data_IF_007936413142
#
_entry.id   IF_007936413142
#
_cell.length_a   1.000
_cell.length_b   1.000
_cell.length_c   1.000
_cell.angle_alpha   90.00
_cell.angle_beta   90.00
_cell.angle_gamma   90.00
#
_symmetry.space_group_name_H-M   'P 1'
#
loop_
_entity.id
_entity.type
_entity.pdbx_description
1 polymer ?
#
# COMPACT_ATOMS: atom_id res chain seq x y z
N UNK A 1 -12.86 -3.09 16.14
CA UNK A 1 -12.60 -4.58 15.49
C UNK A 1 -12.99 -4.84 13.93
N UNK A 2 -12.35 -5.72 13.18
CA UNK A 2 -12.04 -5.58 11.80
C UNK A 2 -12.94 -5.97 11.07
N UNK A 3 -13.79 -5.77 10.45
CA UNK A 3 -14.67 -6.29 9.85
C UNK A 3 -14.29 -7.34 8.96
N UNK A 4 -15.76 -8.64 8.51
CA UNK A 4 -15.50 -9.65 7.71
C UNK A 4 -14.94 -9.35 6.51
N UNK A 5 -15.26 -8.32 5.85
CA UNK A 5 -14.57 -8.04 4.46
C UNK A 5 -13.25 -7.74 4.69
N UNK A 6 -12.98 -6.72 5.93
CA UNK A 6 -11.01 -6.56 5.99
C UNK A 6 -10.57 -7.77 5.78
N UNK A 7 -10.95 -8.45 6.50
CA UNK A 7 -10.14 -9.95 7.07
C UNK A 7 -9.87 -10.73 5.89
N UNK A 8 -11.03 -10.96 4.66
CA UNK A 8 -11.14 -11.19 3.47
C UNK A 8 -9.93 -10.77 2.88
N UNK A 9 -10.11 -9.08 2.80
CA UNK A 9 -9.15 -8.40 1.82
C UNK A 9 -7.46 -8.60 2.42
N UNK A 10 -7.15 -8.78 3.72
CA UNK A 10 -6.18 -8.88 4.13
C UNK A 10 -5.63 -10.42 3.50
N UNK A 11 -6.37 -11.54 4.12
CA UNK A 11 -6.42 -12.78 3.64
C UNK A 11 -5.56 -13.02 1.65
N UNK A 12 -6.63 -12.01 0.80
CA UNK A 12 -6.00 -11.73 -0.49
C UNK A 12 -4.71 -10.95 -0.18
N UNK A 13 -4.37 -9.95 0.18
CA UNK A 13 -3.80 -9.29 0.09
C UNK A 13 -2.04 -10.73 0.53
N UNK A 14 -2.18 -10.81 1.54
CA UNK A 14 -1.37 -11.70 2.00
C UNK A 14 -0.90 -13.29 0.84
N UNK A 15 -2.32 -12.94 0.05
CA UNK A 15 -1.90 -14.30 -0.67
C UNK A 15 -0.94 -13.82 -2.39
N UNK A 16 -1.50 -12.39 -2.47
CA UNK A 16 -0.50 -11.80 -3.35
C UNK A 16 1.00 -11.43 -3.09
N UNK A 17 1.09 -11.24 -1.73
CA UNK A 17 2.61 -11.22 -1.17
C UNK A 17 3.14 -12.22 -1.64
N UNK A 18 3.01 -13.37 -1.14
CA UNK A 18 3.35 -14.63 -1.22
C UNK A 18 3.25 -14.95 -3.20
N UNK A 19 2.77 -14.45 -3.80
CA UNK A 19 2.68 -14.88 -5.16
C UNK A 19 3.63 -13.74 -6.22
N UNK A 20 3.82 -12.58 -5.34
CA UNK A 20 5.10 -11.11 -5.53
C UNK A 20 6.21 -12.15 -5.62
N UNK A 21 6.18 -12.78 -4.13
CA UNK A 21 7.73 -13.19 -4.21
C UNK A 21 7.97 -14.69 -4.71
N UNK A 22 7.39 -15.44 -4.83
CA UNK A 22 7.51 -16.29 -5.88
C UNK A 22 7.85 -16.29 -7.30
N UNK A 23 6.50 -15.51 -7.87
CA UNK A 23 6.52 -15.10 -9.21
C UNK A 23 6.56 -13.55 -9.98
N UNK A 24 7.07 -12.88 -8.93
CA UNK A 24 7.27 -11.32 -9.32
C UNK A 24 6.44 -10.83 -10.28
N UNK A 25 5.04 -11.27 -9.70
CA UNK A 25 3.76 -10.72 -10.20
C UNK A 25 2.97 -10.66 -8.76
N UNK A 26 1.51 -9.46 -9.12
CA UNK A 26 0.72 -10.04 -8.03
C UNK A 26 -0.34 -9.90 -8.95
N UNK A 27 -1.10 -10.91 -9.20
CA UNK A 27 -2.19 -10.86 -10.29
C UNK A 27 -3.24 -10.54 -9.19
N UNK A 28 -4.38 -9.62 -9.78
CA UNK A 28 -5.79 -9.43 -9.23
C UNK A 28 -5.12 -8.61 -7.80
N UNK A 29 -4.03 -7.54 -7.54
CA UNK A 29 -4.08 -6.62 -6.54
C UNK A 29 -4.64 -5.33 -7.23
N UNK A 30 -5.39 -5.13 -8.66
CA UNK A 30 -5.94 -4.00 -8.96
C UNK A 30 -7.35 -4.28 -8.19
N UNK A 31 -7.95 -5.44 -8.51
CA UNK A 31 -9.08 -6.19 -7.71
C UNK A 31 -9.61 -5.59 -6.52
N UNK A 32 -8.39 -6.35 -5.22
CA UNK A 32 -7.95 -5.91 -4.07
C UNK A 32 -8.16 -4.39 -3.38
N UNK A 33 -7.57 -3.41 -4.59
CA UNK A 33 -7.08 -2.39 -4.17
C UNK A 33 -8.95 -1.67 -4.74
N UNK A 34 -9.70 -1.88 -5.74
CA UNK A 34 -10.84 -1.61 -6.06
C UNK A 34 -12.15 -1.71 -4.97
N UNK A 35 -12.35 -3.15 -4.56
CA UNK A 35 -12.72 -3.58 -2.89
C UNK A 35 -12.31 -2.79 -2.31
N UNK A 36 -11.12 -2.66 -1.84
CA UNK A 36 -10.95 -1.41 -0.75
C UNK A 36 -11.50 -0.14 -0.24
N UNK A 37 -11.13 0.11 -1.82
CA UNK A 37 -11.72 1.86 -2.38
C UNK A 37 -13.38 1.92 -2.17
N UNK A 38 -14.25 0.80 -2.54
CA UNK A 38 -15.33 0.88 -2.45
C UNK A 38 -15.66 0.90 -0.98
N UNK A 39 -15.03 0.10 -0.22
CA UNK A 39 -15.28 -0.06 1.36
C UNK A 39 -14.94 1.53 2.24
N UNK A 40 -14.53 1.72 1.24
CA UNK A 40 -13.36 3.20 2.05
C UNK A 40 -14.18 4.39 1.56
N UNK A 41 -14.97 4.03 0.78
CA UNK A 41 -16.02 5.00 0.08
C UNK A 41 -17.54 5.16 1.36
N UNK A 42 -17.80 4.44 1.76
CA UNK A 42 -18.69 4.34 3.07
C UNK A 42 -18.43 4.76 4.07
N UNK A 43 -17.14 4.25 4.53
CA UNK A 43 -16.38 5.03 5.95
C UNK A 43 -15.65 6.12 5.72
N UNK A 44 -15.42 6.92 4.85
CA UNK A 44 -14.32 7.77 4.82
C UNK A 44 -14.17 8.25 3.64
N UNK A 45 -15.13 8.78 2.51
CA UNK A 45 -15.12 9.25 1.51
C UNK A 45 -14.39 10.17 1.26
N UNK A 46 -13.83 11.41 1.54
CA UNK A 46 -12.71 12.05 1.76
C UNK A 46 -11.72 11.08 1.33
N UNK A 47 -11.10 10.34 2.41
CA UNK A 47 -10.08 9.58 2.07
C UNK A 47 -9.96 8.80 0.87
N UNK A 48 -10.87 8.10 0.51
CA UNK A 48 -11.38 7.43 -0.88
C UNK A 48 -11.08 7.92 -2.05
N UNK A 49 -11.18 9.46 -2.07
CA UNK A 49 -11.11 10.20 -3.03
C UNK A 49 -9.95 10.94 -3.56
N UNK A 50 -8.87 11.01 -2.17
CA UNK A 50 -7.69 11.38 -1.91
C UNK A 50 -6.68 9.97 -2.31
N UNK A 51 -7.18 9.21 -2.38
CA UNK A 51 -6.17 7.60 -2.23
C UNK A 51 -6.64 7.43 -3.88
N UNK A 52 -7.87 7.88 -3.96
CA UNK A 52 -8.22 7.42 -6.04
C UNK A 52 -7.00 8.39 -6.61
N UNK A 53 -7.03 9.27 -6.44
CA UNK A 53 -6.09 10.32 -7.07
C UNK A 53 -4.85 10.42 -7.10
N UNK A 54 -4.21 9.90 -5.63
CA UNK A 54 -2.80 9.55 -5.83
C UNK A 54 -2.38 8.35 -6.18
N UNK A 55 -3.21 7.27 -6.70
CA UNK A 55 -3.12 6.10 -7.69
C UNK A 55 -2.77 6.61 -8.90
N UNK A 56 -3.81 7.41 -9.52
CA UNK A 56 -4.10 7.74 -10.89
C UNK A 56 -3.18 8.94 -10.99
N UNK A 57 -2.57 9.72 -10.22
CA UNK A 57 -1.49 10.39 -10.42
C UNK A 57 -0.34 9.64 -10.87
N UNK A 58 -0.03 8.57 -9.80
CA UNK A 58 1.33 8.05 -10.02
C UNK A 58 1.17 6.94 -11.27
N UNK A 59 -0.25 6.58 -11.59
CA UNK A 59 -0.48 5.35 -12.70
C UNK A 59 0.08 6.40 -13.94
N UNK A 60 -0.37 7.24 -14.02
CA UNK A 60 -0.33 7.91 -15.31
C UNK A 60 0.44 9.17 -15.35
N UNK A 61 1.86 8.97 -16.17
CA UNK A 61 2.96 10.07 -16.09
C UNK A 61 2.50 11.29 -16.86
N UNK A 62 1.34 11.49 -17.65
CA UNK A 62 0.90 12.74 -18.50
C UNK A 62 -0.06 13.27 -17.47
N UNK A 63 -0.49 12.65 -16.63
CA UNK A 63 -1.51 13.28 -15.50
C UNK A 63 -1.07 14.49 -15.20
N UNK A 64 -1.25 15.89 -15.51
CA UNK A 64 -0.86 17.36 -14.69
C UNK A 64 -1.14 17.13 -12.89
N UNK A 65 0.36 17.60 -12.37
CA UNK A 65 0.12 17.22 -11.04
C UNK A 65 -0.65 18.18 -10.18
N UNK A 66 -1.41 19.40 -10.82
CA UNK A 66 -2.16 19.96 -10.34
C UNK A 66 -3.41 18.87 -10.21
N UNK A 67 -3.88 18.41 -10.67
CA UNK A 67 -5.17 17.38 -10.29
C UNK A 67 -4.77 16.66 -9.66
N UNK A 68 -3.37 16.37 -8.60
CA UNK A 68 -3.79 15.47 -7.69
C UNK A 68 -3.64 16.25 -6.11
N UNK A 69 -3.94 17.32 -6.64
CA UNK A 69 -4.10 18.66 -5.13
C UNK A 69 -5.30 18.07 -4.01
N UNK A 70 -5.85 16.99 -4.44
CA UNK A 70 -7.16 16.38 -3.33
C UNK A 70 -6.44 15.02 -2.25
N UNK A 71 -5.70 14.35 -3.28
CA UNK A 71 -4.66 13.90 -2.63
C UNK A 71 -3.62 14.26 -1.41
N UNK A 72 -3.46 16.08 -1.31
CA UNK A 72 -2.92 16.22 -0.13
C UNK A 72 -3.65 16.51 0.93
N UNK A 73 -5.42 16.32 0.83
CA UNK A 73 -6.52 17.05 1.67
C UNK A 73 -6.13 15.44 3.11
N UNK A 74 -5.48 14.49 2.79
CA UNK A 74 -5.49 13.25 3.70
C UNK A 74 -4.53 12.21 3.79
N UNK A 75 -3.54 12.32 4.73
CA UNK A 75 -2.10 12.14 5.15
C UNK A 75 -2.57 10.72 4.82
N UNK A 76 -2.88 9.59 4.71
CA UNK A 76 -3.08 8.20 3.93
C UNK A 76 -2.77 8.02 2.24
N UNK A 77 -3.46 9.39 1.76
CA UNK A 77 -2.83 9.45 0.19
C UNK A 77 -1.33 10.12 0.34
N UNK A 78 -0.56 10.87 1.17
CA UNK A 78 0.44 11.30 1.09
C UNK A 78 1.51 10.04 0.72
N UNK A 79 1.42 9.06 1.74
CA UNK A 79 2.37 7.73 1.45
C UNK A 79 2.03 7.06 -0.24
N UNK A 80 0.79 7.03 -0.37
CA UNK A 80 0.52 6.46 -1.81
C UNK A 80 1.08 7.70 -3.09
N UNK A 81 1.17 9.00 -2.51
CA UNK A 81 1.66 10.15 -3.62
C UNK A 81 3.56 9.87 -3.72
N UNK A 82 3.78 9.18 -2.53
CA UNK A 82 5.56 8.55 -2.49
C UNK A 82 5.60 7.65 -3.32
N UNK A 83 4.76 6.42 -3.48
CA UNK A 83 5.12 5.40 -3.64
C UNK A 83 4.47 5.82 -5.55
N UNK A 84 3.70 6.85 -5.94
CA UNK A 84 3.50 7.23 -7.28
C UNK A 84 4.28 7.98 -7.77
N UNK A 85 5.39 8.33 -6.83
CA UNK A 85 6.48 9.20 -7.55
C UNK A 85 7.17 8.43 -7.56
N UNK A 86 7.82 7.26 -6.81
CA UNK A 86 8.37 6.43 -7.60
C UNK A 86 8.50 5.51 -8.45
N UNK A 87 6.99 5.08 -8.50
CA UNK A 87 6.62 4.78 -10.34
C UNK A 87 6.91 5.46 -11.53
N UNK A 88 6.51 6.92 -11.08
CA UNK A 88 7.27 8.02 -12.27
C UNK A 88 8.74 7.77 -11.92
N UNK A 89 9.40 7.50 -11.28
CA UNK A 89 10.88 7.39 -11.48
C UNK A 89 11.47 6.28 -11.93
N UNK A 90 10.61 4.98 -12.59
CA UNK A 90 11.17 3.85 -12.35
C UNK A 90 11.47 2.74 -11.30
N UNK A 91 11.34 3.57 -10.01
CA UNK A 91 11.85 2.59 -9.25
C UNK A 91 11.00 1.89 -8.46
N UNK A 92 9.95 2.00 -8.36
CA UNK A 92 8.71 0.77 -7.96
C UNK A 92 7.52 0.84 -9.07
N UNK A 93 7.20 -0.07 -8.57
CA UNK A 93 6.37 -1.11 -9.82
C UNK A 93 4.96 -0.79 -9.16
N UNK A 94 4.11 -0.17 -10.63
CA UNK A 94 2.68 -0.35 -10.52
C UNK A 94 1.58 -0.74 -9.87
N UNK A 95 2.20 -2.33 -10.00
CA UNK A 95 1.39 -2.99 -8.97
C UNK A 95 1.98 -2.83 -7.45
N UNK A 96 2.81 -2.27 -6.94
CA UNK A 96 3.21 -2.03 -5.80
C UNK A 96 2.37 -0.35 -5.37
N UNK A 97 2.14 0.33 -6.31
CA UNK A 97 1.51 1.49 -5.95
C UNK A 97 0.06 1.00 -5.72
N UNK A 98 -0.59 0.21 -6.56
CA UNK A 98 -1.93 -0.15 -6.16
C UNK A 98 -2.05 -0.85 -4.46
N UNK A 99 -1.12 -1.41 -4.44
CA UNK A 99 -1.02 -2.65 -2.85
C UNK A 99 -0.83 -1.38 -2.05
N UNK A 100 -0.07 -0.02 -2.11
CA UNK A 100 -0.27 1.25 -1.41
C UNK A 100 -1.15 1.75 -1.35
N UNK A 101 -2.07 1.89 -1.87
CA UNK A 101 -3.67 2.29 -1.77
C UNK A 101 -4.16 1.61 -1.29
N UNK A 102 -4.57 0.36 -1.64
CA UNK A 102 -5.39 -0.41 -1.20
C UNK A 102 -4.94 -0.58 0.95
N UNK A 103 -3.97 -0.75 1.27
CA UNK A 103 -3.25 -0.53 2.15
C UNK A 103 -3.78 0.84 2.96
N UNK A 104 -3.59 1.91 2.12
CA UNK A 104 -4.04 3.36 2.71
C UNK A 104 -5.74 3.15 2.51
N UNK A 105 -6.85 2.46 2.29
CA UNK A 105 -8.01 2.53 2.02
C UNK A 105 -8.39 1.55 3.46
N UNK A 106 -7.70 0.62 3.42
CA UNK A 106 -7.69 -0.30 4.85
C UNK A 106 -7.70 0.45 6.21
N UNK A 107 -6.89 0.77 6.16
CA UNK A 107 -5.83 1.18 7.16
C UNK A 107 -5.61 2.74 7.49
N UNK A 108 -5.28 3.38 9.22
CA UNK A 108 -5.40 4.46 9.03
C UNK A 108 -3.55 5.22 8.61
N UNK A 109 -3.78 6.20 8.36
CA UNK A 109 -2.38 6.38 7.77
C UNK A 109 -0.89 6.21 8.39
N UNK A 110 -1.13 5.55 9.60
CA UNK A 110 0.14 5.31 10.05
C UNK A 110 0.61 3.69 9.41
N UNK A 111 -0.20 2.89 9.05
CA UNK A 111 -0.53 1.67 8.44
C UNK A 111 0.60 1.26 7.13
N UNK A 112 0.05 2.53 6.29
CA UNK A 112 0.79 2.20 4.57
C UNK A 112 2.33 3.20 5.17
N UNK A 113 2.54 3.68 6.25
CA UNK A 113 4.00 4.58 6.04
C UNK A 113 4.41 3.29 7.23
N UNK A 114 4.18 2.63 7.65
CA UNK A 114 5.11 1.44 8.55
C UNK A 114 5.18 0.55 7.33
N UNK A 115 4.40 0.03 6.18
CA UNK A 115 4.59 -0.73 4.91
C UNK A 115 5.97 -0.23 4.36
N UNK A 116 5.45 1.14 4.06
CA UNK A 116 6.95 1.86 3.19
C UNK A 116 8.18 1.41 3.76
N UNK A 117 8.54 1.67 5.60
CA UNK A 117 9.69 1.61 6.16
C UNK A 117 9.55 0.16 6.04
N UNK A 118 8.87 -0.96 6.01
CA UNK A 118 8.74 -2.44 5.47
C UNK A 118 9.70 -2.98 4.52
N UNK A 119 9.44 -2.37 2.99
CA UNK A 119 9.80 -2.51 1.88
C UNK A 119 11.42 -1.92 2.32
N UNK A 120 11.63 -0.54 2.51
CA UNK A 120 13.10 -0.43 2.61
C UNK A 120 13.99 -1.41 3.73
N UNK A 121 13.22 -1.98 4.77
CA UNK A 121 13.75 -3.36 5.39
C UNK A 121 13.92 -3.95 4.65
N UNK A 122 13.15 -4.52 3.99
CA UNK A 122 13.03 -5.90 3.06
C UNK A 122 14.23 -5.36 1.93
N UNK A 123 14.26 -4.50 1.42
CA UNK A 123 15.39 -4.03 0.37
C UNK A 123 16.76 -4.18 0.50
N UNK A 124 16.62 -3.77 1.89
CA UNK A 124 17.87 -4.16 2.19
C UNK A 124 18.34 -5.16 2.85
N UNK A 125 17.66 -6.37 3.08
CA UNK A 125 18.17 -7.73 3.52
C UNK A 125 18.20 -8.45 2.27
N UNK A 126 17.21 -8.05 0.76
CA UNK A 126 17.61 -8.34 -0.36
C UNK A 126 18.53 -8.26 -0.88
N UNK A 127 19.48 -7.17 -0.80
CA UNK A 127 20.80 -6.72 -1.12
C UNK A 127 21.69 -7.28 -0.53
N UNK A 128 21.66 -7.15 1.04
CA UNK A 128 22.92 -8.14 1.78
C UNK A 128 22.58 -9.56 1.20
N UNK A 129 21.58 -10.51 1.08
CA UNK A 129 22.14 -11.44 0.39
C UNK A 129 22.00 -11.88 -0.81
N UNK A 130 22.58 -10.81 -1.94
CA UNK A 130 23.30 -10.93 -3.19
C UNK A 130 21.58 -11.59 -3.99
N UNK A 131 20.68 -11.21 -3.93
CA UNK A 131 19.29 -12.17 -4.34
C UNK A 131 19.39 -11.34 -5.93
N UNK A 132 19.14 -12.05 -6.72
CA UNK A 132 19.00 -11.83 -8.30
C UNK A 132 17.80 -11.39 -9.06
N UNK A 133 17.04 -10.60 -9.40
CA UNK A 133 16.05 -10.13 -10.49
C UNK A 133 15.63 -8.63 -9.38
N UNK A 134 14.16 -8.19 -9.60
CA UNK A 134 13.54 -7.43 -9.11
C UNK A 134 13.36 -7.56 -7.56
N UNK A 135 13.15 -6.38 -7.32
CA UNK A 135 12.56 -6.31 -5.74
C UNK A 135 11.11 -6.50 -5.67
N UNK A 136 10.84 -7.94 -5.01
CA UNK A 136 9.57 -7.94 -4.62
C UNK A 136 9.21 -7.33 -3.36
N UNK A 137 8.11 -6.14 -3.62
CA UNK A 137 8.17 -5.30 -3.09
C UNK A 137 6.65 -5.61 -1.66
N UNK A 138 5.62 -6.28 -2.03
CA UNK A 138 4.71 -6.50 -1.15
C UNK A 138 5.19 -7.09 -0.46
N UNK A 139 6.35 -8.23 0.00
CA UNK A 139 6.52 -8.85 1.23
C UNK A 139 7.07 -8.04 2.21
N UNK A 140 7.67 -7.06 1.98
CA UNK A 140 8.01 -5.92 2.62
C UNK A 140 7.14 -4.75 3.35
N UNK A 141 6.01 -4.87 2.68
CA UNK A 141 4.79 -4.33 2.56
C UNK A 141 3.95 -4.73 3.90
N UNK A 142 3.78 -6.00 4.10
CA UNK A 142 3.32 -6.56 5.04
C UNK A 142 4.19 -7.28 6.07
N UNK A 143 5.52 -7.16 6.03
CA UNK A 143 6.41 -7.05 7.02
C UNK A 143 6.01 -5.85 7.86
N UNK A 144 6.01 -4.44 7.29
CA UNK A 144 5.80 -3.26 7.78
C UNK A 144 4.11 -3.44 8.74
N UNK A 145 3.39 -4.04 7.80
CA UNK A 145 1.89 -3.80 8.47
C UNK A 145 1.04 -5.40 9.42
N UNK A 146 2.43 -5.95 9.58
CA UNK A 146 2.36 -7.00 10.42
C UNK A 146 2.98 -5.84 11.87
N UNK A 147 3.99 -4.91 11.60
CA UNK A 147 4.75 -4.52 12.73
C UNK A 147 3.82 -3.38 13.16
N UNK A 148 2.89 -2.68 12.50
CA UNK A 148 1.76 -1.81 12.78
C UNK A 148 0.44 -2.59 13.58
N UNK A 149 0.38 -3.61 13.15
CA UNK A 149 -0.73 -4.30 13.86
C UNK A 149 0.10 -4.72 15.20
N UNK A 150 0.73 -5.49 15.60
CA UNK A 150 1.39 -5.56 16.40
C UNK A 150 1.21 -4.38 17.28
N UNK A 151 2.08 -3.65 17.15
CA UNK A 151 1.93 -2.63 17.74
C UNK A 151 0.66 -1.31 18.34
N UNK A 152 -0.15 -1.35 17.18
CA UNK A 152 -1.58 -1.14 17.87
C UNK A 152 -1.93 -1.81 18.68
N UNK A 153 -2.20 -3.20 18.91
CA UNK A 153 -2.43 -4.02 20.13
C UNK A 153 -1.89 -3.98 21.38
N UNK A 154 -0.92 -3.39 21.40
CA UNK A 154 0.20 -3.07 22.60
C UNK A 154 -0.46 -2.19 23.07
N UNK A 155 -0.06 -0.97 22.49
CA UNK A 155 -0.51 0.23 22.84
C UNK A 155 -1.82 0.93 23.54
N UNK A 156 -2.93 -0.04 23.44
CA UNK A 156 -3.90 0.56 24.43
C UNK A 156 -3.88 -0.15 25.79
N UNK A 157 -3.22 -0.80 25.69
CA UNK A 157 -2.85 -1.63 27.05
C UNK A 157 -1.86 -1.11 28.04
N UNK A 158 -1.23 0.24 27.25
CA UNK A 158 -0.38 0.94 27.85
C UNK A 158 -0.67 1.72 28.36
N UNK A 159 -2.41 2.32 28.14
CA UNK A 159 -3.16 3.76 28.26
C UNK A 159 -4.19 3.39 29.27
#
# INVERSE_FOLDING_TARGET
>A
MVSSPEILLLGAFALLCLADLRYRVAPGILAVYLAALYLQTGSDPLQAVAVAMAVIWGHWRSWPGMLAWPALLHPAAWVVMLAGYGVRMGLVGRGDLLAAGALACLFPWPAPALAFLGVEAWRRLWLRRGLPGPLPAMPGMLIGLTVYLLFWRVVPVLR
#
